data_IF_015672411223
#
_entry.id   IF_015672411223
#
_cell.length_a   1.000
_cell.length_b   1.000
_cell.length_c   1.000
_cell.angle_alpha   90.00
_cell.angle_beta   90.00
_cell.angle_gamma   90.00
#
_symmetry.space_group_name_H-M   'P 1'
#
loop_
_entity.id
_entity.type
_entity.pdbx_description
1 polymer ?
#
# COMPACT_ATOMS: atom_id res chain seq x y z
N UNK A 1 -11.17 18.60 3.68
CA UNK A 1 -10.14 18.86 3.85
C UNK A 1 -9.02 18.10 3.94
N UNK A 2 -8.20 18.43 2.95
CA UNK A 2 -7.24 17.28 2.65
C UNK A 2 -5.85 17.97 4.23
N UNK A 3 -6.22 16.08 4.77
CA UNK A 3 -5.11 16.47 5.85
C UNK A 3 -3.93 16.63 5.80
N UNK A 4 -3.24 16.31 4.85
CA UNK A 4 -1.85 16.96 4.68
C UNK A 4 -1.07 17.70 3.82
N UNK A 5 -0.79 18.45 4.30
CA UNK A 5 -0.21 19.46 2.75
C UNK A 5 1.24 18.83 2.73
N UNK A 6 1.70 19.06 1.59
CA UNK A 6 3.55 18.57 1.65
C UNK A 6 4.27 20.30 1.62
N UNK A 7 5.27 20.40 2.73
CA UNK A 7 5.76 21.33 3.33
C UNK A 7 6.42 22.24 2.62
N UNK A 8 6.29 21.76 0.89
CA UNK A 8 7.06 23.36 -0.03
C UNK A 8 5.48 23.58 -1.06
N UNK A 9 4.58 23.01 -0.69
CA UNK A 9 3.41 23.40 -1.37
C UNK A 9 2.78 24.66 -0.75
N UNK A 10 1.91 25.75 -1.75
CA UNK A 10 1.43 27.33 -1.04
C UNK A 10 0.10 26.47 -0.34
N UNK A 11 -0.48 27.15 0.73
CA UNK A 11 -1.88 26.92 1.05
C UNK A 11 -2.79 26.69 -0.09
N UNK A 12 -3.49 25.52 0.38
CA UNK A 12 -4.61 24.95 -0.21
C UNK A 12 -5.95 25.71 0.17
N UNK A 13 -6.78 25.97 -0.75
CA UNK A 13 -7.93 26.48 -1.19
C UNK A 13 -8.77 25.67 -0.15
N UNK A 14 -10.42 25.87 -0.05
CA UNK A 14 -11.21 25.10 0.44
C UNK A 14 -12.05 24.78 -0.77
N UNK A 15 -12.03 23.66 -0.41
CA UNK A 15 -12.82 22.85 -2.06
C UNK A 15 -14.51 23.06 -1.73
N UNK A 16 -14.98 24.05 -0.67
CA UNK A 16 -16.19 24.31 -0.89
C UNK A 16 -16.78 25.99 -1.47
N UNK A 17 -15.31 26.55 -1.80
CA UNK A 17 -15.47 27.59 -2.63
C UNK A 17 -16.62 27.80 -3.81
N UNK A 18 -17.14 28.26 -4.10
CA UNK A 18 -18.00 28.66 -5.66
C UNK A 18 -16.96 29.27 -6.31
N UNK A 19 -17.06 28.64 -7.60
CA UNK A 19 -16.15 29.01 -8.81
C UNK A 19 -14.41 28.64 -8.59
N UNK A 20 -14.28 26.95 -7.91
CA UNK A 20 -13.36 26.44 -7.25
C UNK A 20 -12.26 26.83 -8.41
N UNK A 21 -12.49 26.23 -9.41
CA UNK A 21 -11.10 26.22 -10.57
C UNK A 21 -10.53 27.76 -11.05
N UNK A 22 -11.44 28.20 -10.59
CA UNK A 22 -10.43 30.04 -11.02
C UNK A 22 -9.64 30.83 -9.85
N UNK A 23 -10.02 29.95 -9.14
CA UNK A 23 -9.61 30.36 -7.19
C UNK A 23 -8.19 29.96 -7.11
N UNK A 24 -8.45 27.99 -7.51
CA UNK A 24 -7.66 27.05 -6.66
C UNK A 24 -6.10 27.93 -7.36
N UNK A 25 -4.98 27.81 -6.72
CA UNK A 25 -3.32 28.41 -6.94
C UNK A 25 -2.89 26.93 -7.85
N UNK A 26 -1.78 27.40 -8.71
CA UNK A 26 -1.65 26.76 -9.33
C UNK A 26 -0.16 26.47 -8.73
N UNK A 27 0.73 25.13 -8.93
CA UNK A 27 2.00 24.92 -8.42
C UNK A 27 2.81 23.86 -9.56
N UNK A 28 3.53 24.56 -10.31
CA UNK A 28 4.82 23.63 -10.89
C UNK A 28 6.10 23.64 -10.14
N UNK A 29 6.38 22.41 -9.71
CA UNK A 29 7.50 22.05 -8.92
C UNK A 29 9.08 22.80 -9.18
N UNK A 30 9.57 24.06 -8.59
CA UNK A 30 10.98 24.50 -8.96
C UNK A 30 11.91 23.00 -9.69
N UNK A 31 12.03 22.34 -8.68
CA UNK A 31 12.69 20.74 -9.08
C UNK A 31 12.48 20.49 -10.28
N UNK A 32 11.36 20.46 -10.39
CA UNK A 32 10.86 19.57 -11.76
C UNK A 32 11.19 20.41 -13.37
N UNK A 33 10.81 21.70 -12.82
CA UNK A 33 11.42 22.84 -13.63
C UNK A 33 12.43 22.98 -13.95
N UNK A 34 13.88 22.60 -13.48
CA UNK A 34 14.91 23.27 -13.28
C UNK A 34 15.47 21.69 -13.75
N UNK A 35 14.96 20.86 -13.53
CA UNK A 35 15.59 19.51 -14.15
C UNK A 35 14.56 19.08 -15.37
N UNK A 36 15.36 18.84 -16.31
CA UNK A 36 14.67 18.22 -17.37
C UNK A 36 14.74 16.66 -17.20
N UNK A 37 14.34 16.48 -16.10
CA UNK A 37 13.88 14.99 -15.85
C UNK A 37 12.85 14.52 -17.08
N UNK A 38 13.81 13.40 -18.06
CA UNK A 38 13.11 12.59 -19.08
C UNK A 38 11.65 12.07 -19.02
N UNK A 39 11.15 11.86 -17.33
CA UNK A 39 9.86 11.17 -16.78
C UNK A 39 8.80 11.99 -16.43
N UNK A 40 9.37 13.50 -16.11
CA UNK A 40 8.44 14.11 -15.70
C UNK A 40 7.48 15.01 -17.32
N UNK A 41 6.31 15.43 -16.90
CA UNK A 41 5.49 15.81 -18.08
C UNK A 41 5.82 17.38 -18.00
N UNK A 42 6.12 17.78 -19.59
CA UNK A 42 6.21 19.16 -19.67
C UNK A 42 4.89 19.92 -18.81
N UNK A 43 4.80 21.27 -18.48
CA UNK A 43 3.44 22.06 -18.55
C UNK A 43 2.95 22.10 -19.18
N UNK A 44 3.31 22.08 -20.38
CA UNK A 44 2.50 22.52 -22.03
C UNK A 44 1.73 21.20 -22.23
N UNK A 45 2.54 19.96 -22.04
CA UNK A 45 1.79 18.71 -22.06
C UNK A 45 0.87 18.46 -23.23
N UNK A 46 0.25 17.86 -24.41
CA UNK A 46 -0.60 18.24 -25.19
C UNK A 46 -1.59 16.88 -24.35
N UNK A 47 -2.86 17.19 -24.07
CA UNK A 47 -4.02 16.14 -23.55
C UNK A 47 -4.01 15.06 -24.39
N UNK A 48 -3.46 14.86 -25.58
CA UNK A 48 -3.87 13.44 -26.33
C UNK A 48 -2.87 12.70 -25.96
N UNK A 49 -1.68 12.89 -25.41
CA UNK A 49 -0.36 12.36 -24.61
C UNK A 49 -0.99 11.40 -23.80
N UNK A 50 -1.69 12.44 -22.74
CA UNK A 50 -2.33 12.14 -21.33
C UNK A 50 -2.85 11.52 -21.54
N UNK A 51 -4.25 11.02 -22.48
CA UNK A 51 -5.64 10.13 -22.73
C UNK A 51 -4.42 9.09 -22.75
N UNK A 52 -3.90 9.16 -24.12
CA UNK A 52 -2.96 8.29 -24.56
C UNK A 52 -2.46 7.01 -23.44
N UNK A 53 -1.87 7.79 -22.83
CA UNK A 53 -1.36 6.99 -21.10
C UNK A 53 -1.98 6.52 -20.31
N UNK A 54 -3.84 7.07 -20.21
CA UNK A 54 -4.46 6.46 -19.31
C UNK A 54 -4.75 5.39 -20.16
N UNK A 55 -5.00 5.24 -21.11
CA UNK A 55 -6.15 4.03 -21.86
C UNK A 55 -4.90 3.30 -22.65
N UNK A 56 -3.66 3.28 -21.99
CA UNK A 56 -2.28 2.24 -22.90
C UNK A 56 -2.50 1.36 -22.05
N UNK A 57 -3.04 0.23 -22.82
CA UNK A 57 -3.49 -1.37 -22.28
C UNK A 57 -2.41 -2.36 -22.72
N UNK A 58 -0.93 -2.28 -22.94
CA UNK A 58 -0.20 -3.27 -23.96
C UNK A 58 0.72 -2.59 -22.27
N UNK A 59 1.16 -1.73 -21.53
CA UNK A 59 2.60 -1.41 -20.55
C UNK A 59 1.70 -1.54 -19.37
N UNK A 60 0.14 -1.95 -19.47
CA UNK A 60 -0.41 -1.73 -18.08
C UNK A 60 -0.52 -0.52 -17.17
N UNK A 61 0.33 0.47 -17.90
CA UNK A 61 -0.01 2.05 -17.09
C UNK A 61 -1.64 2.58 -17.33
N UNK A 62 -2.25 1.69 -17.14
CA UNK A 62 -4.13 2.33 -17.28
C UNK A 62 -4.32 2.13 -15.59
N UNK A 63 -5.07 4.04 -15.98
CA UNK A 63 -5.72 3.90 -14.19
C UNK A 63 -6.32 2.74 -13.51
N UNK A 64 -5.92 2.40 -12.63
CA UNK A 64 -6.36 1.32 -11.56
C UNK A 64 -8.06 1.58 -11.31
N UNK A 65 -8.68 2.79 -11.48
CA UNK A 65 -9.75 2.70 -11.13
C UNK A 65 -11.01 2.95 -12.37
N UNK A 66 -10.52 4.20 -13.03
CA UNK A 66 -11.08 4.94 -13.94
C UNK A 66 -10.66 4.81 -15.66
N UNK A 67 -11.52 4.31 -16.34
CA UNK A 67 -11.49 4.97 -17.71
C UNK A 67 -11.89 6.63 -18.15
N UNK A 68 -12.58 6.46 -17.11
CA UNK A 68 -13.17 7.95 -17.47
C UNK A 68 -12.73 9.47 -16.11
N UNK A 69 -11.44 9.91 -16.69
CA UNK A 69 -11.28 11.15 -16.18
C UNK A 69 -11.59 12.15 -16.57
N UNK A 70 -12.26 13.20 -16.02
CA UNK A 70 -12.88 14.34 -16.42
C UNK A 70 -11.42 14.87 -16.99
N UNK A 71 -11.46 15.96 -17.79
CA UNK A 71 -10.26 16.93 -18.29
C UNK A 71 -10.76 18.62 -17.95
N UNK A 72 -9.89 19.31 -17.41
CA UNK A 72 -10.58 20.77 -17.44
C UNK A 72 -8.89 21.38 -17.73
N UNK A 73 -9.32 22.55 -18.84
CA UNK A 73 -8.09 23.35 -19.76
C UNK A 73 -6.87 22.27 -19.78
N UNK A 74 -7.37 20.91 -20.47
CA UNK A 74 -6.02 20.64 -21.40
C UNK A 74 -5.64 19.84 -20.01
N UNK A 75 -5.95 19.38 -19.21
CA UNK A 75 -5.09 18.96 -17.67
C UNK A 75 -6.70 17.71 -16.89
N UNK A 76 -5.84 16.39 -16.91
CA UNK A 76 -6.97 15.38 -15.92
C UNK A 76 -7.13 16.29 -14.67
N UNK A 77 -8.90 15.54 -14.24
CA UNK A 77 -9.09 16.22 -13.07
C UNK A 77 -8.92 14.98 -11.94
N UNK A 78 -8.52 15.27 -10.90
CA UNK A 78 -8.38 13.85 -9.53
C UNK A 78 -9.73 14.06 -9.02
N UNK A 79 -10.37 12.88 -9.15
CA UNK A 79 -11.83 13.14 -8.83
C UNK A 79 -11.92 13.76 -7.22
N UNK A 80 -11.08 13.89 -6.31
CA UNK A 80 -10.79 14.15 -4.97
C UNK A 80 -9.64 15.56 -5.19
N UNK A 81 -10.82 16.45 -4.79
CA UNK A 81 -10.36 18.09 -4.57
C UNK A 81 -9.58 18.39 -3.75
N UNK A 82 -8.42 18.99 -4.06
CA UNK A 82 -7.55 18.96 -3.13
C UNK A 82 -7.21 20.96 -2.61
N UNK A 83 -8.05 21.56 -3.43
CA UNK A 83 -7.57 22.74 -3.12
C UNK A 83 -6.04 23.22 -4.10
N UNK A 84 -4.99 22.59 -4.62
CA UNK A 84 -4.22 22.86 -5.38
C UNK A 84 -4.03 22.17 -6.73
N UNK A 85 -3.79 23.16 -7.90
CA UNK A 85 -3.74 22.42 -9.09
C UNK A 85 -2.30 22.80 -9.64
N UNK A 86 -2.07 22.09 -10.56
CA UNK A 86 -0.62 21.57 -11.36
C UNK A 86 -0.25 20.03 -11.38
N UNK A 87 1.10 19.66 -11.66
CA UNK A 87 1.12 18.07 -11.07
C UNK A 87 2.20 18.23 -9.83
N UNK A 88 2.61 19.79 -9.77
CA UNK A 88 3.42 19.98 -8.26
C UNK A 88 4.59 18.45 -8.19
N UNK A 89 4.72 17.95 -6.92
CA UNK A 89 6.07 17.00 -6.54
C UNK A 89 5.78 15.74 -7.30
N UNK A 90 4.89 15.47 -8.20
CA UNK A 90 4.32 14.00 -8.81
C UNK A 90 5.09 14.36 -10.05
N UNK A 91 5.16 15.11 -10.57
CA UNK A 91 6.11 14.89 -12.48
C UNK A 91 5.24 14.67 -13.38
N UNK A 92 4.12 13.75 -13.01
CA UNK A 92 3.02 13.28 -14.22
C UNK A 92 2.04 13.68 -14.09
N UNK A 93 0.83 14.47 -15.01
CA UNK A 93 -0.62 15.11 -15.04
C UNK A 93 -1.30 13.55 -14.92
N UNK A 94 -2.23 13.37 -14.39
CA UNK A 94 -3.05 12.32 -14.03
C UNK A 94 -2.90 11.39 -13.03
N UNK A 95 -2.78 10.17 -13.41
CA UNK A 95 -2.29 8.87 -12.15
C UNK A 95 -1.03 9.09 -12.22
N UNK A 96 -0.38 9.01 -11.02
CA UNK A 96 0.96 8.07 -10.93
C UNK A 96 1.05 6.91 -10.45
N UNK A 97 1.20 5.90 -11.01
CA UNK A 97 1.34 4.64 -10.48
C UNK A 97 2.39 4.35 -9.70
N UNK A 98 2.07 3.56 -8.34
CA UNK A 98 2.95 2.69 -7.44
C UNK A 98 2.96 1.62 -7.03
N UNK A 99 3.55 0.81 -6.73
CA UNK A 99 3.43 -0.43 -6.19
C UNK A 99 3.71 -0.64 -4.75
N UNK A 100 3.01 -1.55 -4.02
CA UNK A 100 3.33 -1.76 -2.32
C UNK A 100 3.29 -2.76 -2.27
N UNK A 101 4.38 -3.84 -1.63
CA UNK A 101 4.86 -5.11 -1.75
C UNK A 101 4.36 -5.17 -0.01
N UNK A 102 3.51 -5.82 0.55
CA UNK A 102 3.73 -6.23 1.82
C UNK A 102 3.86 -7.41 2.18
N UNK A 103 5.29 -7.64 2.80
CA UNK A 103 5.86 -9.13 3.06
C UNK A 103 5.59 -9.45 4.48
N UNK A 104 4.86 -10.58 4.82
CA UNK A 104 4.34 -10.78 6.11
C UNK A 104 4.67 -12.17 6.89
N UNK A 105 4.93 -12.24 7.95
CA UNK A 105 5.03 -13.43 8.57
C UNK A 105 4.07 -13.51 9.97
N UNK A 106 3.64 -14.80 10.68
CA UNK A 106 3.31 -14.82 11.40
C UNK A 106 4.36 -15.36 12.74
N UNK A 107 4.89 -14.56 13.64
CA UNK A 107 5.85 -14.76 14.56
C UNK A 107 5.10 -15.07 16.08
N UNK A 108 5.70 -16.77 15.78
CA UNK A 108 5.33 -17.73 16.92
C UNK A 108 5.42 -16.73 18.54
N UNK A 109 6.73 -16.70 18.71
CA UNK A 109 7.11 -16.16 19.89
C UNK A 109 6.62 -14.88 20.41
N UNK A 110 5.69 -14.19 19.54
CA UNK A 110 5.61 -12.82 20.61
C UNK A 110 3.88 -13.14 19.90
N UNK A 111 3.61 -14.07 19.39
CA UNK A 111 2.16 -14.45 18.67
C UNK A 111 1.62 -13.57 18.07
N UNK A 112 2.13 -12.48 16.97
CA UNK A 112 1.45 -11.59 16.40
C UNK A 112 1.76 -11.63 15.06
N UNK A 113 1.08 -10.89 13.87
CA UNK A 113 1.21 -10.85 12.74
C UNK A 113 2.23 -9.42 12.37
N UNK A 114 3.24 -9.95 11.95
CA UNK A 114 4.45 -8.95 11.43
C UNK A 114 4.56 -8.68 10.24
N UNK A 115 4.82 -7.26 9.77
CA UNK A 115 5.25 -7.25 8.40
C UNK A 115 6.44 -6.71 8.43
N UNK A 116 7.49 -6.23 7.21
CA UNK A 116 8.49 -5.58 6.74
C UNK A 116 8.31 -4.18 6.90
N UNK A 117 9.08 -2.89 7.17
CA UNK A 117 8.57 -1.91 6.93
C UNK A 117 9.80 -1.36 7.33
N UNK A 118 9.80 0.23 6.44
CA UNK A 118 11.20 0.98 6.30
C UNK A 118 10.98 2.18 7.29
N UNK A 119 11.56 2.77 7.72
CA UNK A 119 11.53 3.98 8.30
C UNK A 119 11.95 5.31 7.78
N UNK A 120 10.87 6.01 6.60
CA UNK A 120 11.45 7.20 5.99
C UNK A 120 12.57 8.27 6.81
N UNK A 121 13.07 8.62 5.96
CA UNK A 121 13.76 10.08 6.47
C UNK A 121 13.55 11.77 5.63
N UNK A 122 12.81 11.17 5.02
CA UNK A 122 11.76 12.59 4.42
C UNK A 122 10.56 12.53 5.15
N UNK A 123 10.47 12.21 5.83
CA UNK A 123 8.72 12.57 7.13
C UNK A 123 9.64 13.33 8.46
N UNK A 124 8.87 14.12 8.90
CA UNK A 124 9.33 15.05 10.27
C UNK A 124 7.92 14.79 10.90
N UNK A 125 7.93 13.95 12.30
CA UNK A 125 8.92 12.95 12.37
C UNK A 125 8.85 12.12 11.45
N UNK A 126 10.14 11.03 11.69
CA UNK A 126 10.63 9.88 10.59
C UNK A 126 8.96 9.15 10.76
N UNK A 127 8.39 8.09 9.87
CA UNK A 127 7.63 7.25 9.68
C UNK A 127 7.70 6.26 9.44
N UNK A 128 7.25 4.70 9.96
CA UNK A 128 6.96 3.84 9.42
C UNK A 128 6.27 3.55 8.20
N UNK A 129 6.88 2.58 6.88
CA UNK A 129 6.13 2.75 5.83
C UNK A 129 5.78 1.55 5.14
N UNK A 130 5.31 0.86 4.44
CA UNK A 130 5.53 -0.61 3.47
C UNK A 130 6.49 -0.09 2.51
N UNK A 131 7.68 -0.91 2.13
CA UNK A 131 8.32 -0.60 1.37
C UNK A 131 7.52 -0.36 -0.04
N UNK A 132 7.95 0.04 -1.15
CA UNK A 132 7.62 0.63 -2.22
C UNK A 132 7.43 1.79 -2.61
N UNK A 133 7.64 2.27 -4.18
CA UNK A 133 7.81 3.32 -5.24
C UNK A 133 7.29 3.08 -6.44
N UNK A 134 7.72 4.01 -7.51
CA UNK A 134 6.82 4.24 -8.63
C UNK A 134 6.87 3.36 -9.67
N UNK A 135 5.87 3.21 -9.88
CA UNK A 135 6.05 2.02 -11.37
C UNK A 135 6.50 2.97 -12.56
N UNK A 136 7.77 2.39 -13.31
CA UNK A 136 8.56 3.18 -14.44
C UNK A 136 7.72 2.81 -15.50
N UNK A 137 8.17 3.58 -16.49
CA UNK A 137 7.82 3.83 -17.79
C UNK A 137 7.71 2.44 -18.65
N UNK A 138 6.88 1.49 -18.61
CA UNK A 138 6.93 -0.04 -19.52
C UNK A 138 6.82 -0.91 -18.59
N UNK A 139 6.75 -0.59 -17.51
CA UNK A 139 6.74 -1.90 -16.20
C UNK A 139 5.89 -2.15 -16.00
N UNK A 140 6.21 -3.50 -15.69
CA UNK A 140 4.86 -4.31 -14.82
C UNK A 140 4.64 -4.28 -13.29
N UNK A 141 3.70 -3.59 -13.24
CA UNK A 141 3.46 -3.59 -11.24
C UNK A 141 4.05 -4.89 -10.48
N UNK A 142 3.83 -6.24 -11.34
CA UNK A 142 4.50 -7.37 -10.62
C UNK A 142 6.26 -7.40 -10.38
N UNK A 143 6.84 -6.26 -11.37
CA UNK A 143 8.32 -5.89 -11.25
C UNK A 143 8.58 -5.07 -10.68
N UNK A 144 7.99 -3.79 -10.94
CA UNK A 144 8.12 -3.00 -9.61
C UNK A 144 8.07 -3.56 -8.05
N UNK A 145 7.11 -4.37 -7.83
CA UNK A 145 6.74 -4.79 -6.25
C UNK A 145 8.25 -5.42 -6.03
N UNK A 146 8.74 -6.06 -7.00
CA UNK A 146 9.77 -6.57 -6.38
C UNK A 146 11.13 -6.21 -6.17
N UNK A 147 11.13 -5.44 -7.36
CA UNK A 147 12.16 -4.10 -7.41
C UNK A 147 12.55 -3.69 -6.71
N UNK A 148 11.27 -2.74 -6.18
CA UNK A 148 11.25 -1.51 -4.86
C UNK A 148 11.62 -2.38 -3.67
N UNK A 149 11.12 -3.45 -3.21
CA UNK A 149 11.46 -4.85 -2.19
C UNK A 149 13.16 -4.63 -2.38
N UNK A 150 13.43 -5.44 -3.24
CA UNK A 150 15.17 -5.38 -3.34
C UNK A 150 16.15 -4.56 -2.77
N UNK A 151 15.50 -2.80 -3.79
CA UNK A 151 16.38 -2.29 -3.71
C UNK A 151 16.26 -1.57 -1.89
N UNK A 152 14.94 -1.54 -1.39
CA UNK A 152 14.75 -1.05 -0.44
C UNK A 152 15.06 -1.60 1.02
N UNK A 153 14.97 -2.86 0.75
CA UNK A 153 15.07 -4.44 2.16
C UNK A 153 15.90 -5.05 1.60
N UNK A 154 16.53 -5.87 0.81
CA UNK A 154 16.15 -7.02 0.50
C UNK A 154 17.92 -7.22 -0.67
N UNK A 155 18.50 -6.20 -0.77
CA UNK A 155 19.79 -5.71 -1.67
C UNK A 155 20.78 -7.44 -1.76
N UNK A 156 20.76 -7.81 -0.68
CA UNK A 156 21.83 -8.80 -0.28
C UNK A 156 21.29 -10.19 0.35
N UNK A 157 19.82 -10.41 -0.65
CA UNK A 157 19.20 -11.69 -0.42
C UNK A 157 19.67 -12.58 -2.44
N UNK A 158 19.50 -13.74 -1.27
CA UNK A 158 20.13 -14.47 -2.78
C UNK A 158 18.61 -14.48 -3.38
N UNK A 159 18.61 -14.47 -4.74
CA UNK A 159 17.56 -14.56 -5.94
C UNK A 159 16.17 -15.34 -5.78
N UNK A 160 16.68 -16.68 -5.26
CA UNK A 160 15.90 -18.04 -5.01
C UNK A 160 15.14 -17.67 -3.83
N UNK A 161 15.29 -16.73 -2.83
CA UNK A 161 14.55 -16.52 -1.89
C UNK A 161 13.77 -15.48 -2.26
N UNK A 162 14.03 -14.14 -2.88
CA UNK A 162 13.27 -13.03 -3.09
C UNK A 162 12.20 -14.09 -3.82
N UNK A 163 12.35 -14.80 -4.93
CA UNK A 163 11.27 -15.57 -5.93
C UNK A 163 10.56 -16.43 -5.28
N UNK A 164 11.00 -17.21 -4.36
CA UNK A 164 9.93 -17.92 -3.41
C UNK A 164 8.50 -16.57 -2.43
N UNK A 165 9.53 -15.54 -2.11
CA UNK A 165 8.38 -14.37 -1.09
C UNK A 165 7.76 -14.07 -2.20
N UNK A 166 7.99 -13.82 -3.74
CA UNK A 166 7.00 -13.10 -4.60
C UNK A 166 6.25 -14.34 -5.17
N UNK A 167 6.62 -15.60 -5.32
CA UNK A 167 5.74 -16.77 -5.76
C UNK A 167 4.21 -16.55 -5.82
N UNK A 168 3.70 -16.20 -4.40
CA UNK A 168 1.96 -16.09 -4.08
C UNK A 168 1.66 -14.84 -3.89
N UNK A 169 1.14 -13.40 -4.06
CA UNK A 169 1.03 -12.56 -4.08
C UNK A 169 -0.64 -12.38 -3.85
N UNK A 170 -1.29 -11.99 -2.62
CA UNK A 170 -2.82 -11.36 -2.80
C UNK A 170 -3.01 -9.97 -3.36
N UNK A 171 -3.66 -9.40 -3.78
CA UNK A 171 -4.21 -8.05 -3.73
C UNK A 171 -5.45 -7.83 -3.13
N UNK A 172 -4.40 -6.70 -1.99
CA UNK A 172 -5.00 -6.09 -0.86
C UNK A 172 -5.77 -5.01 -1.52
N UNK A 173 -5.26 -3.97 -2.06
CA UNK A 173 -5.63 -3.00 -2.57
C UNK A 173 -5.55 -2.38 -3.90
N UNK A 174 -6.31 -2.01 -4.62
CA UNK A 174 -5.83 -1.42 -6.21
C UNK A 174 -6.61 -0.04 -5.97
N UNK A 175 -6.13 1.25 -6.45
CA UNK A 175 -6.70 2.54 -6.73
C UNK A 175 -5.80 3.28 -6.37
N UNK A 176 -6.60 4.88 -5.50
CA UNK A 176 -5.94 5.77 -5.58
C UNK A 176 -5.69 5.52 -4.22
N UNK A 177 -4.54 6.53 -3.65
CA UNK A 177 -3.91 6.94 -2.49
C UNK A 177 -4.59 8.34 -1.91
N UNK A 178 -5.11 8.50 -0.87
CA UNK A 178 -6.08 9.29 -0.72
C UNK A 178 -5.21 10.41 0.29
N UNK A 179 -4.20 9.85 0.89
CA UNK A 179 -3.62 10.76 2.33
C UNK A 179 -2.43 10.84 1.77
N UNK A 180 -1.83 10.97 0.37
CA UNK A 180 -0.48 11.47 -0.06
C UNK A 180 -0.49 13.08 -0.05
N UNK A 181 0.80 13.57 0.49
CA UNK A 181 0.25 15.09 0.80
C UNK A 181 1.05 15.69 -0.58
N UNK A 182 1.55 15.22 -1.52
CA UNK A 182 1.97 15.50 -2.69
C UNK A 182 0.62 15.29 -3.88
N UNK A 183 -0.78 14.88 -3.56
CA UNK A 183 -1.83 15.24 -4.71
C UNK A 183 -2.05 16.43 -4.84
N UNK A 184 -2.08 16.85 -6.16
CA UNK A 184 -3.30 17.95 -6.64
C UNK A 184 -4.22 17.46 -6.69
N UNK A 185 -5.09 18.30 -7.85
CA UNK A 185 -6.26 18.44 -8.34
C UNK A 185 -5.72 17.87 -9.52
N UNK A 186 -4.54 17.78 -10.25
CA UNK A 186 -4.14 17.33 -11.44
C UNK A 186 -3.20 15.99 -11.62
N UNK A 187 -2.20 15.67 -10.68
CA UNK A 187 -1.78 15.04 -10.45
C UNK A 187 -1.59 13.95 -9.03
N UNK A 188 -2.25 12.72 -9.06
CA UNK A 188 -2.57 12.15 -8.09
C UNK A 188 -1.51 10.70 -7.93
N UNK A 189 -1.46 9.62 -6.80
CA UNK A 189 -1.50 8.40 -6.81
C UNK A 189 -2.44 7.65 -6.96
N UNK A 190 -2.20 6.29 -7.61
CA UNK A 190 -2.83 4.94 -7.59
C UNK A 190 -1.88 4.05 -7.41
N UNK A 191 -2.17 3.29 -6.56
CA UNK A 191 -1.33 2.18 -6.06
C UNK A 191 -1.88 0.84 -6.03
N UNK A 192 -0.91 -0.28 -6.24
CA UNK A 192 -1.40 -1.65 -6.46
C UNK A 192 -0.34 -2.28 -4.88
N UNK A 193 -1.28 -2.23 -4.09
CA UNK A 193 -0.87 -3.05 -2.65
C UNK A 193 -1.12 -4.77 -2.51
N UNK A 194 -0.07 -5.86 -2.76
CA UNK A 194 0.17 -6.78 -2.70
C UNK A 194 0.62 -7.46 -1.75
N UNK A 195 -0.09 -8.22 -0.81
CA UNK A 195 0.50 -9.39 0.57
C UNK A 195 1.27 -10.47 0.18
N UNK A 196 2.07 -10.47 0.21
CA UNK A 196 2.73 -11.63 0.54
C UNK A 196 3.33 -12.21 1.50
N UNK A 197 2.66 -13.65 1.78
CA UNK A 197 3.06 -14.39 3.12
C UNK A 197 3.98 -15.20 3.42
N UNK A 198 4.93 -14.98 4.31
CA UNK A 198 5.73 -16.30 4.37
C UNK A 198 6.21 -16.98 5.68
N UNK A 199 6.54 -18.45 5.67
CA UNK A 199 6.62 -18.96 6.60
C UNK A 199 7.22 -18.45 7.99
N UNK A 200 7.51 -18.28 8.59
CA UNK A 200 8.72 -17.41 9.71
C UNK A 200 9.95 -18.46 9.80
N UNK A 201 9.78 -19.51 9.50
CA UNK A 201 11.45 -20.23 8.62
C UNK A 201 11.92 -19.74 7.57
N UNK A 202 11.00 -19.50 6.64
CA UNK A 202 11.80 -18.86 5.58
C UNK A 202 11.76 -16.92 5.92
N UNK A 203 11.37 -16.78 6.33
CA UNK A 203 11.53 -14.89 7.00
C UNK A 203 13.07 -14.98 7.63
N UNK A 204 13.11 -16.20 8.50
CA UNK A 204 14.71 -16.00 8.55
C UNK A 204 15.79 -16.26 7.65
N UNK A 205 15.60 -16.67 6.63
CA UNK A 205 16.67 -16.28 5.30
C UNK A 205 16.06 -15.28 4.89
N UNK A 206 15.59 -14.33 5.41
CA UNK A 206 15.58 -12.60 4.17
C UNK A 206 17.07 -12.36 5.05
N UNK A 207 17.74 -11.42 4.87
CA UNK A 207 18.84 -10.73 5.00
C UNK A 207 18.30 -9.08 4.62
N UNK A 208 17.96 -8.70 5.87
CA UNK A 208 17.20 -7.42 5.54
C UNK A 208 18.17 -6.18 5.75
N UNK A 209 18.31 -5.22 4.61
CA UNK A 209 19.64 -4.41 4.60
C UNK A 209 19.04 -3.11 4.15
N UNK A 210 19.39 -2.20 4.91
CA UNK A 210 19.24 -0.97 4.49
C UNK A 210 20.37 -0.80 3.58
N UNK A 211 19.83 -0.19 2.13
CA UNK A 211 20.85 0.24 1.22
C UNK A 211 20.34 1.83 0.47
N UNK A 212 19.34 2.06 0.67
CA UNK A 212 18.32 3.14 0.37
C UNK A 212 18.72 4.71 1.36
N UNK A 213 19.46 5.58 0.45
CA UNK A 213 19.49 6.73 1.10
C UNK A 213 18.39 7.49 1.90
N UNK A 214 17.11 7.52 1.09
CA UNK A 214 15.95 7.68 1.49
C UNK A 214 15.47 7.00 3.07
N UNK A 215 15.77 5.78 3.28
CA UNK A 215 15.23 5.11 4.57
C UNK A 215 16.51 5.16 5.67
N UNK A 216 15.83 5.53 7.05
CA UNK A 216 17.14 5.47 8.55
C UNK A 216 17.14 3.81 8.76
N UNK A 217 16.43 2.67 8.40
CA UNK A 217 15.75 1.47 9.29
C UNK A 217 14.90 0.38 8.45
N UNK A 218 15.45 -0.70 8.07
CA UNK A 218 14.25 -1.71 7.73
C UNK A 218 14.84 -2.90 9.54
N UNK A 219 12.98 -3.02 9.18
CA UNK A 219 12.79 -4.21 9.87
C UNK A 219 11.40 -5.11 10.25
N UNK A 220 11.29 -6.00 10.84
CA UNK A 220 9.81 -6.69 11.17
C UNK A 220 8.95 -5.90 12.55
N UNK A 221 8.15 -5.22 11.75
CA UNK A 221 6.95 -4.56 12.81
C UNK A 221 5.46 -5.33 12.94
N UNK A 222 5.29 -4.99 13.87
CA UNK A 222 3.57 -5.51 14.28
C UNK A 222 2.99 -4.70 13.24
N UNK A 223 1.87 -5.74 12.97
CA UNK A 223 0.48 -5.36 11.81
C UNK A 223 -0.46 -4.41 13.03
N UNK A 224 -0.10 -4.27 14.08
CA UNK A 224 -1.10 -3.71 15.24
C UNK A 224 -0.28 -2.04 15.47
N UNK A 225 0.97 -1.72 14.86
CA UNK A 225 1.84 -0.60 15.04
C UNK A 225 0.96 1.07 14.91
N UNK A 226 1.04 1.48 15.47
CA UNK A 226 -0.21 2.38 15.79
C UNK A 226 -0.28 3.50 14.78
N UNK A 227 0.95 4.08 14.12
CA UNK A 227 1.26 5.06 13.27
C UNK A 227 2.04 4.60 12.01
N UNK A 228 1.88 4.44 11.09
CA UNK A 228 2.12 4.53 9.48
C UNK A 228 2.05 5.66 8.68
N UNK A 229 2.79 6.00 7.35
CA UNK A 229 2.89 6.80 6.54
C UNK A 229 1.89 6.54 5.84
N UNK A 230 0.97 7.66 5.43
CA UNK A 230 -0.04 7.84 4.38
C UNK A 230 -1.24 6.93 4.61
N UNK A 231 -1.79 6.37 4.00
CA UNK A 231 -2.88 5.16 3.50
C UNK A 231 -2.11 3.88 4.22
N UNK A 232 -1.10 3.75 4.50
CA UNK A 232 -0.53 2.11 4.64
C UNK A 232 -0.87 1.72 6.12
N UNK A 233 -1.60 2.78 7.07
CA UNK A 233 -2.33 1.86 8.31
C UNK A 233 -3.57 1.25 7.47
N UNK A 234 -3.97 1.32 6.62
CA UNK A 234 -5.58 1.48 5.89
C UNK A 234 -4.96 -0.32 5.49
N UNK A 235 -4.06 -0.51 4.47
CA UNK A 235 -3.91 -1.19 3.94
C UNK A 235 -3.26 -2.41 4.92
N UNK A 236 -2.93 -2.86 5.88
CA UNK A 236 -2.46 -2.86 7.05
C UNK A 236 -3.68 -3.53 7.89
N UNK A 237 -4.14 -2.52 7.71
CA UNK A 237 -6.00 -3.02 8.51
C UNK A 237 -6.67 -4.49 7.58
N UNK A 238 -6.06 -4.33 6.23
CA UNK A 238 -7.29 -4.99 5.69
C UNK A 238 -6.48 -6.28 5.02
N UNK A 239 -4.89 -6.20 5.26
CA UNK A 239 -4.46 -7.54 5.76
C UNK A 239 -4.48 -8.07 7.09
N UNK A 240 -4.99 -7.47 8.06
CA UNK A 240 -4.98 -8.07 9.52
C UNK A 240 -6.42 -8.77 9.30
N UNK A 241 -7.17 -8.22 8.66
CA UNK A 241 -8.58 -8.70 8.63
C UNK A 241 -8.50 -9.71 7.49
N UNK A 242 -8.06 -9.98 6.32
CA UNK A 242 -7.71 -10.93 5.68
C UNK A 242 -7.71 -12.17 6.20
N UNK A 243 -6.35 -12.24 6.96
CA UNK A 243 -5.65 -13.17 7.99
C UNK A 243 -6.83 -13.66 9.20
N UNK A 244 -7.55 -12.68 9.89
CA UNK A 244 -8.62 -12.86 10.78
C UNK A 244 -9.44 -13.87 9.77
N UNK A 245 -9.96 -13.47 9.23
CA UNK A 245 -11.44 -14.04 8.27
C UNK A 245 -10.85 -14.94 8.08
N UNK A 246 -9.61 -15.49 7.56
CA UNK A 246 -9.14 -16.52 7.20
C UNK A 246 -8.90 -17.65 7.97
N UNK A 247 -8.59 -17.54 8.94
CA UNK A 247 -8.21 -18.79 10.59
C UNK A 247 -9.51 -18.62 11.05
N UNK A 248 -10.45 -17.39 11.33
CA UNK A 248 -11.66 -17.65 11.71
C UNK A 248 -12.28 -18.71 10.89
N UNK A 249 -12.69 -18.66 9.90
CA UNK A 249 -13.12 -19.68 8.94
C UNK A 249 -12.88 -21.53 9.09
N UNK A 250 -11.27 -21.22 9.42
CA UNK A 250 -10.48 -22.60 9.77
C UNK A 250 -10.67 -23.34 10.63
N UNK A 251 -10.64 -22.33 11.76
CA UNK A 251 -11.24 -22.88 13.61
C UNK A 251 -12.33 -23.44 13.21
N UNK A 252 -13.55 -21.98 12.37
CA UNK A 252 -14.73 -23.13 12.98
C UNK A 252 -15.07 -24.22 12.11
N UNK A 253 -15.06 -24.67 10.71
CA UNK A 253 -14.81 -25.65 9.95
C UNK A 253 -13.99 -27.03 10.70
N UNK A 254 -13.03 -26.43 11.62
CA UNK A 254 -12.32 -27.35 11.98
C UNK A 254 -13.31 -27.70 13.53
N UNK A 255 -13.21 -27.30 13.62
CA UNK A 255 -14.40 -27.65 15.51
C UNK A 255 -15.48 -28.18 14.58
N UNK A 256 -16.11 -28.00 14.03
CA UNK A 256 -17.47 -28.37 13.30
C UNK A 256 -17.53 -29.63 12.44
N UNK A 257 -15.91 -30.09 11.85
CA UNK A 257 -15.83 -31.46 11.98
C UNK A 257 -15.35 -32.02 12.46
N UNK A 258 -14.23 -31.58 13.89
CA UNK A 258 -14.45 -32.18 15.20
C UNK A 258 -15.70 -32.77 15.93
N UNK A 259 -16.69 -31.85 15.66
CA UNK A 259 -18.22 -31.86 16.58
C UNK A 259 -18.57 -32.90 16.04
N UNK A 260 -19.13 -33.28 14.71
CA UNK A 260 -19.47 -33.92 13.65
C UNK A 260 -19.04 -35.74 14.11
N UNK A 261 -17.59 -35.69 13.94
CA UNK A 261 -16.66 -36.59 14.34
C UNK A 261 -17.14 -37.27 15.81
N UNK A 262 -17.35 -36.47 16.30
CA UNK A 262 -17.86 -36.64 17.56
C UNK A 262 -19.26 -37.15 18.24
N UNK A 263 -19.77 -36.56 17.26
CA UNK A 263 -21.15 -36.97 17.18
C UNK A 263 -21.71 -38.35 16.52
N UNK A 264 -20.69 -38.66 15.40
CA UNK A 264 -21.21 -39.99 14.57
C UNK A 264 -20.16 -41.16 15.78
N UNK A 265 -19.71 -40.92 16.78
CA UNK A 265 -18.75 -41.67 17.49
C UNK A 265 -19.03 -42.52 18.35
N UNK A 266 -20.25 -41.89 19.07
CA UNK A 266 -20.80 -42.33 20.21
C UNK A 266 -20.27 -42.64 21.49
N UNK A 267 -19.16 -41.87 21.93
CA UNK A 267 -18.28 -42.08 22.78
C UNK A 267 -18.02 -41.07 23.83
N UNK A 268 -18.91 -41.22 24.70
CA UNK A 268 -19.06 -40.48 26.44
C UNK A 268 -17.17 -39.87 27.07
N UNK A 269 -16.69 -38.57 26.90
CA UNK A 269 -15.89 -38.08 27.62
C UNK A 269 -15.10 -37.26 26.85
N UNK A 270 -15.52 -36.58 25.87
CA UNK A 270 -14.50 -35.77 25.00
C UNK A 270 -14.87 -34.69 24.83
N UNK A 271 -16.20 -33.66 25.89
CA UNK A 271 -16.41 -32.38 25.52
C UNK A 271 -15.63 -31.16 25.88
N UNK A 272 -14.85 -31.49 27.36
CA UNK A 272 -13.60 -30.57 27.64
C UNK A 272 -12.73 -30.03 26.72
N UNK A 273 -12.57 -30.81 25.53
CA UNK A 273 -11.18 -30.28 25.03
C UNK A 273 -11.97 -29.12 23.43
N UNK A 274 -12.88 -29.12 23.01
CA UNK A 274 -13.32 -28.37 22.45
C UNK A 274 -13.87 -27.02 23.11
N UNK A 275 -14.26 -27.11 24.21
CA UNK A 275 -14.39 -25.81 24.85
C UNK A 275 -13.41 -25.23 25.47
N UNK A 276 -11.83 -26.10 25.57
CA UNK A 276 -10.77 -25.68 25.96
C UNK A 276 -9.79 -24.94 24.12
N UNK A 277 -10.36 -25.78 23.67
CA UNK A 277 -9.75 -24.88 22.28
C UNK A 277 -10.92 -24.01 21.56
N UNK A 278 -11.96 -23.67 21.83
CA UNK A 278 -12.97 -22.65 21.41
C UNK A 278 -12.19 -21.41 22.53
N UNK A 279 -12.04 -21.19 23.54
CA UNK A 279 -11.44 -20.65 25.01
C UNK A 279 -10.16 -19.61 24.36
N UNK A 280 -9.35 -20.51 23.95
CA UNK A 280 -8.06 -20.45 23.63
C UNK A 280 -8.25 -19.42 22.12
N UNK A 281 -8.85 -20.20 21.39
CA UNK A 281 -8.62 -19.17 19.94
C UNK A 281 -9.35 -18.21 20.03
N UNK A 282 -10.60 -17.98 20.97
CA UNK A 282 -11.01 -16.82 21.63
C UNK A 282 -10.62 -15.43 21.73
N UNK A 283 -9.82 -16.04 22.65
CA UNK A 283 -8.39 -15.23 23.33
C UNK A 283 -7.65 -14.88 22.57
N UNK A 284 -7.24 -15.45 21.34
CA UNK A 284 -6.03 -15.36 20.43
C UNK A 284 -6.49 -14.59 19.66
N UNK A 285 -7.85 -14.47 19.32
CA UNK A 285 -8.18 -13.38 18.21
C UNK A 285 -9.04 -12.20 18.55
N UNK A 286 -9.89 -12.50 20.00
CA UNK A 286 -11.02 -11.64 20.36
C UNK A 286 -10.30 -10.67 21.22
N UNK A 287 -9.37 -10.43 21.48
CA UNK A 287 -8.71 -10.12 22.98
C UNK A 287 -8.19 -8.49 22.30
N UNK A 288 -8.48 -8.06 21.00
CA UNK A 288 -8.02 -7.21 20.25
C UNK A 288 -9.26 -5.97 19.42
N UNK A 289 -10.27 -6.71 20.22
CA UNK A 289 -11.94 -5.91 19.07
C UNK A 289 -12.62 -4.80 20.45
N UNK A 290 -11.88 -4.60 21.99
CA UNK A 290 -12.27 -3.99 22.61
C UNK A 290 -11.26 -2.56 23.27
N UNK A 291 -10.98 -1.82 22.36
CA UNK A 291 -10.57 -0.25 22.73
C UNK A 291 -10.82 0.44 21.46
#
# INVERSE_FOLDING_TARGET
MFPNTHPSYPKRISTKEFDYYNKVPFYESPILALYVETWADPQDIDESIIKERLTWKKNKLVSLKNANIAFVNNKPINPQKTGLMGRGLLGRYGPNHAADPIVTRFNYKKMDLEFISVLRNDTKPPMWAIPGGMVDAGEEFSATLKREFVEEVASKCDKHIIDKVFANGKTIYCGMVYKDPRTTDNAWIETKVVNYHISYQDSLKLKLTNQDEENYAVKWISCSHPQLYADHKDYIKKVKWYFYKKYYYFTFYSLLIFALINYKMKNYNRVSYSTLAAIVIYKLFCKNKIK
#
